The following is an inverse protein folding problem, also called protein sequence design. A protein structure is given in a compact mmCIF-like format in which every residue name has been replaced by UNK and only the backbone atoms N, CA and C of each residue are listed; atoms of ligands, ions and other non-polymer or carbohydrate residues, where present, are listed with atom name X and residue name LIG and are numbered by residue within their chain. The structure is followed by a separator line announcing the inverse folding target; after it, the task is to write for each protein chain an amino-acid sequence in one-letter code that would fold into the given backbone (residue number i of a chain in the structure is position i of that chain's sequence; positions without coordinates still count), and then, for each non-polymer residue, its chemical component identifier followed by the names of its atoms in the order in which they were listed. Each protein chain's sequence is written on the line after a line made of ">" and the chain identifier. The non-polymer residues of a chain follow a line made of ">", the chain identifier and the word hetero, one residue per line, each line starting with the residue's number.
data_IF_061287245080
#
_entry.id   IF_061287245080
#
_cell.length_a   1.000
_cell.length_b   1.000
_cell.length_c   1.000
_cell.angle_alpha   90.00
_cell.angle_beta   90.00
_cell.angle_gamma   90.00
#
_symmetry.space_group_name_H-M   'P 1'
#
loop_
_entity.id
_entity.type
_entity.pdbx_description
1 polymer ?
#
# COMPACT_ATOMS: atom_id res chain seq x y z
N UNK A 1 7.59 -0.65 27.34
CA UNK A 1 8.39 -1.55 26.41
C UNK A 1 8.13 -0.56 25.28
N UNK A 2 8.69 -0.02 23.97
CA UNK A 2 8.62 0.51 22.83
C UNK A 2 8.65 -0.71 21.92
N UNK A 3 7.48 -0.62 21.13
CA UNK A 3 6.94 -1.56 20.05
C UNK A 3 8.10 -0.92 18.87
N UNK A 4 9.37 -2.04 18.03
CA UNK A 4 9.95 -1.64 17.23
C UNK A 4 9.32 -2.55 15.71
N UNK A 5 8.92 -2.54 15.51
CA UNK A 5 7.85 -3.53 14.17
C UNK A 5 7.04 -2.01 13.45
N UNK A 6 6.71 -2.70 12.00
CA UNK A 6 5.88 -1.95 11.37
C UNK A 6 4.42 -1.76 12.37
N UNK A 7 4.10 -3.47 12.64
CA UNK A 7 2.02 -2.49 12.75
C UNK A 7 2.35 -1.97 14.12
N UNK A 8 2.70 -2.42 15.38
CA UNK A 8 3.05 -2.06 16.65
C UNK A 8 4.00 -0.53 16.63
N UNK A 9 4.48 -0.70 15.87
CA UNK A 9 6.12 0.23 16.03
C UNK A 9 5.93 1.72 14.78
N UNK A 10 6.59 1.52 13.82
CA UNK A 10 7.23 2.61 13.40
C UNK A 10 5.90 2.96 12.45
N UNK A 11 5.09 2.01 11.82
CA UNK A 11 3.54 2.63 10.80
C UNK A 11 2.48 2.90 11.71
N UNK A 12 2.65 2.09 12.94
CA UNK A 12 1.29 2.64 13.93
C UNK A 12 0.44 3.94 13.68
N UNK A 13 1.21 5.21 13.57
CA UNK A 13 0.58 6.57 13.75
C UNK A 13 0.44 6.32 12.47
N UNK A 14 0.79 5.98 11.04
CA UNK A 14 0.30 6.34 9.89
C UNK A 14 -1.03 5.32 9.61
N UNK A 15 -1.16 3.76 10.00
CA UNK A 15 -1.73 3.24 9.84
C UNK A 15 -3.07 3.67 10.68
N UNK A 16 -3.01 4.62 12.00
CA UNK A 16 -3.96 5.05 12.26
C UNK A 16 -4.92 5.99 12.25
N UNK A 17 -3.69 7.38 10.99
CA UNK A 17 -4.26 8.43 10.52
C UNK A 17 -5.01 7.81 9.48
N UNK A 18 -4.73 7.11 8.63
CA UNK A 18 -5.29 6.41 7.47
C UNK A 18 -6.62 5.38 7.95
N UNK A 19 -7.01 5.25 8.63
CA UNK A 19 -8.43 4.56 9.55
C UNK A 19 -8.31 2.86 9.22
N UNK A 20 -6.93 2.55 9.46
CA UNK A 20 -6.36 1.12 8.72
C UNK A 20 -6.81 0.58 7.50
N UNK A 21 -7.25 1.43 6.79
CA UNK A 21 -6.98 0.90 5.23
C UNK A 21 -6.22 1.01 4.44
N UNK A 22 -6.37 0.18 3.68
CA UNK A 22 -5.13 0.20 2.74
C UNK A 22 -5.44 1.53 1.47
N UNK A 23 -5.28 2.21 1.55
CA UNK A 23 -5.60 3.14 0.15
C UNK A 23 -5.48 3.62 -1.16
N UNK A 24 -5.31 1.49 -1.68
CA UNK A 24 -4.98 1.62 -2.74
C UNK A 24 -6.65 0.81 -3.18
N UNK A 25 -6.92 -0.85 -1.68
CA UNK A 25 -7.78 -1.96 -2.67
C UNK A 25 -8.92 -1.25 -1.43
N UNK A 26 -8.48 -0.64 -0.59
CA UNK A 26 -9.46 -0.38 1.03
C UNK A 26 -9.56 -1.96 1.75
N UNK A 27 -8.71 -2.53 1.42
CA UNK A 27 -8.48 -3.61 2.74
C UNK A 27 -8.44 -3.20 3.89
N UNK A 28 -9.49 -3.46 4.69
CA UNK A 28 -10.01 -3.14 5.70
C UNK A 28 -9.37 -3.85 6.80
N UNK A 29 -7.98 -3.12 7.53
CA UNK A 29 -6.98 -3.51 9.01
C UNK A 29 -7.64 -3.56 9.76
N UNK A 30 -8.76 -3.20 10.17
CA UNK A 30 -9.18 -2.85 11.74
C UNK A 30 -9.89 -4.23 12.26
N UNK A 31 -10.19 -5.11 11.06
CA UNK A 31 -10.94 -6.18 10.72
C UNK A 31 -9.48 -7.04 11.22
N UNK A 32 -9.68 -8.38 12.47
CA UNK A 32 -9.05 -9.40 12.16
C UNK A 32 -8.90 -10.68 11.33
N UNK A 33 -8.54 -11.02 10.39
CA UNK A 33 -6.77 -11.12 10.10
C UNK A 33 -6.47 -10.03 9.64
N UNK A 34 -6.70 -9.32 9.39
CA UNK A 34 -6.34 -8.44 7.55
C UNK A 34 -5.66 -7.52 8.41
N UNK A 35 -5.78 -7.15 10.04
CA UNK A 35 -4.84 -6.24 10.64
C UNK A 35 -3.20 -6.61 10.06
N UNK A 36 -2.99 -8.07 10.11
CA UNK A 36 -1.65 -8.62 9.39
C UNK A 36 -1.46 -8.60 8.29
N UNK A 37 -2.08 -7.82 7.30
CA UNK A 37 -1.54 -7.80 5.97
C UNK A 37 -1.36 -6.05 5.63
N UNK A 38 -1.47 -5.33 6.97
CA UNK A 38 -1.02 -4.26 6.65
C UNK A 38 0.41 -3.78 6.95
N UNK A 39 0.54 -2.74 5.86
CA UNK A 39 2.12 -2.24 5.57
C UNK A 39 2.30 -0.69 5.20
N UNK A 40 3.61 -0.30 5.66
CA UNK A 40 3.46 1.29 5.21
C UNK A 40 4.07 1.25 3.51
N UNK A 41 3.84 1.81 2.94
CA UNK A 41 3.83 2.01 1.43
C UNK A 41 4.44 3.87 1.30
N UNK A 42 5.87 3.88 0.71
CA UNK A 42 6.22 5.17 0.49
C UNK A 42 5.71 5.26 -0.73
N UNK A 43 5.15 6.47 -1.08
CA UNK A 43 4.32 7.34 -2.48
C UNK A 43 6.03 7.44 -3.41
N UNK A 44 6.72 7.88 -2.78
CA UNK A 44 8.48 8.60 -3.59
C UNK A 44 9.37 7.63 -3.34
N UNK A 45 10.07 7.85 -4.15
CA UNK A 45 11.24 6.57 -4.83
C UNK A 45 12.19 6.73 -3.58
N UNK A 46 13.50 5.76 -3.77
CA UNK A 46 14.37 5.91 -2.57
C UNK A 46 14.85 6.67 -2.72
N UNK A 47 15.21 7.24 -3.57
CA UNK A 47 16.24 8.25 -3.92
C UNK A 47 15.78 9.95 -3.71
N UNK A 48 14.44 9.67 -3.70
CA UNK A 48 13.78 11.07 -3.38
C UNK A 48 14.05 11.88 -2.26
N UNK A 49 14.34 13.39 -1.89
CA UNK A 49 14.60 13.15 -0.75
C UNK A 49 13.49 13.87 0.15
N UNK A 50 12.42 14.16 -0.22
CA UNK A 50 10.76 14.14 0.40
C UNK A 50 10.70 12.49 1.19
N UNK A 51 11.21 11.41 0.71
CA UNK A 51 10.77 10.13 0.83
C UNK A 51 9.96 9.67 2.18
N UNK A 52 10.76 10.51 3.38
CA UNK A 52 10.80 9.62 4.48
C UNK A 52 9.41 10.79 5.32
N UNK A 53 8.94 11.60 4.05
CA UNK A 53 7.90 12.66 5.20
C UNK A 53 6.87 11.75 5.23
N UNK A 54 6.00 12.30 6.03
CA UNK A 54 5.14 11.20 6.93
C UNK A 54 3.36 11.33 5.23
N UNK A 55 3.80 12.96 5.09
CA UNK A 55 2.65 12.97 4.27
C UNK A 55 2.66 12.11 2.82
N UNK A 56 3.93 11.69 2.22
CA UNK A 56 4.14 10.71 0.71
C UNK A 56 4.32 9.24 1.79
N UNK A 57 4.00 9.07 2.95
CA UNK A 57 4.03 7.52 3.68
C UNK A 57 2.48 7.30 4.11
N UNK A 58 1.96 6.53 3.23
CA UNK A 58 0.47 5.57 3.50
C UNK A 58 0.50 4.48 3.85
N UNK A 59 -0.54 4.29 4.17
CA UNK A 59 -1.12 2.38 4.75
C UNK A 59 -1.56 1.86 3.84
N UNK A 60 -0.79 0.65 3.09
CA UNK A 60 -0.98 -0.23 2.37
C UNK A 60 -1.28 -1.46 2.70
N UNK A 61 -2.15 -2.61 1.87
CA UNK A 61 -1.79 -4.16 2.26
C UNK A 61 -0.62 -4.38 1.58
N UNK A 62 0.09 -5.28 1.91
CA UNK A 62 1.33 -6.46 1.72
C UNK A 62 1.46 -6.32 0.22
N UNK A 63 0.31 -6.97 -0.40
CA UNK A 63 0.12 -6.96 -1.89
C UNK A 63 0.09 -5.83 -2.71
N UNK A 64 -0.53 -4.81 -2.30
CA UNK A 64 -0.71 -3.60 -3.25
C UNK A 64 0.83 -2.65 -2.68
N UNK A 65 1.76 -2.70 -1.74
CA UNK A 65 2.60 -2.07 -1.28
C UNK A 65 3.64 -2.89 -2.02
N UNK A 66 3.67 -4.21 -2.52
CA UNK A 66 4.47 -5.35 -3.52
C UNK A 66 4.24 -5.33 -4.82
N UNK A 67 2.98 -4.85 -5.29
CA UNK A 67 2.57 -5.14 -6.30
C UNK A 67 2.87 -4.32 -7.29
N UNK A 68 3.52 -3.07 -7.07
CA UNK A 68 4.35 -2.16 -8.34
C UNK A 68 5.87 -1.90 -7.81
N UNK A 69 6.55 -2.16 -6.76
CA UNK A 69 7.47 -1.99 -6.50
C UNK A 69 8.52 -1.66 -7.55
N UNK A 70 8.71 -2.57 -8.59
CA UNK A 70 9.95 -2.48 -9.76
C UNK A 70 9.15 -1.09 -10.45
N UNK A 71 7.86 -0.78 -10.49
CA UNK A 71 7.43 0.56 -11.91
C UNK A 71 7.80 1.82 -11.31
N UNK A 72 8.72 2.74 -12.08
CA UNK A 72 8.91 4.40 -12.03
C UNK A 72 7.78 4.74 -12.38
N UNK A 73 7.31 5.71 -11.21
CA UNK A 73 6.29 6.48 -11.77
C UNK A 73 6.77 7.94 -11.53
N UNK A 74 5.88 8.57 -12.57
CA UNK A 74 6.40 9.91 -12.19
C UNK A 74 5.55 10.73 -11.00
N UNK A 75 6.53 11.21 -10.06
CA UNK A 75 5.71 11.83 -8.51
C UNK A 75 6.59 13.65 -8.45
N UNK A 76 7.10 13.81 -9.53
CA UNK A 76 8.04 15.06 -9.09
C UNK A 76 6.31 16.14 -9.31
N UNK A 77 6.54 17.08 -8.40
CA UNK A 77 5.73 18.20 -7.84
C UNK A 77 4.24 17.51 -8.06
N UNK A 78 3.94 16.00 -7.45
CA UNK A 78 2.67 15.95 -7.30
C UNK A 78 2.70 15.37 -5.59
N UNK A 79 0.90 16.00 -4.98
CA UNK A 79 0.76 15.79 -4.26
C UNK A 79 0.53 13.74 -3.74
N UNK A 80 0.54 13.98 -2.30
CA UNK A 80 0.00 12.52 -2.36
C UNK A 80 -0.82 11.79 -2.78
N UNK A 81 -2.48 12.40 -3.08
CA UNK A 81 -3.06 12.26 -3.68
C UNK A 81 -3.23 11.43 -5.20
N UNK A 82 -2.64 12.69 -5.55
CA UNK A 82 -2.05 12.77 -7.23
C UNK A 82 -1.36 11.12 -7.67
N UNK A 83 -0.43 11.19 -6.73
CA UNK A 83 0.75 9.42 -6.95
C UNK A 83 -0.04 8.39 -6.29
N UNK A 84 -1.06 8.39 -5.36
CA UNK A 84 -2.00 7.47 -4.66
C UNK A 84 -2.99 7.26 -6.22
N UNK A 85 -3.52 8.13 -7.28
CA UNK A 85 -4.58 7.96 -7.77
C UNK A 85 -3.14 6.98 -9.38
N UNK A 86 -2.21 7.34 -8.89
CA UNK A 86 -1.30 7.15 -10.34
C UNK A 86 -1.08 5.71 -10.17
N UNK A 87 -0.36 5.42 -8.82
CA UNK A 87 -0.65 4.40 -8.02
C UNK A 87 -1.68 3.02 -8.02
N UNK A 88 -2.55 3.56 -8.27
CA UNK A 88 -4.00 2.70 -7.99
C UNK A 88 -4.25 2.21 -9.08
N UNK A 89 -4.08 3.08 -10.57
CA UNK A 89 -4.61 2.29 -12.02
C UNK A 89 -3.53 1.49 -11.83
N UNK A 90 -2.41 1.31 -11.57
CA UNK A 90 -1.38 0.18 -11.78
C UNK A 90 -1.35 -0.58 -10.79
N UNK A 91 -1.66 -0.65 -9.61
CA UNK A 91 -2.25 -1.83 -9.09
C UNK A 91 -3.43 -2.55 -8.83
N UNK A 92 -4.47 -1.77 -9.59
CA UNK A 92 -5.75 -2.07 -10.13
C UNK A 92 -5.54 -3.53 -11.39
N UNK A 93 -4.49 -3.05 -12.74
CA UNK A 93 -4.45 -3.55 -13.28
C UNK A 93 -3.58 -5.14 -12.94
N UNK A 94 -2.76 -5.06 -11.93
CA UNK A 94 -2.21 -6.32 -11.42
C UNK A 94 -3.00 -7.22 -10.62
N UNK A 95 -4.31 -6.63 -9.72
CA UNK A 95 -4.99 -7.17 -8.89
C UNK A 95 -5.69 -7.62 -10.29
N UNK A 96 -6.15 -7.25 -10.91
CA UNK A 96 -7.05 -7.79 -11.78
C UNK A 96 -6.58 -9.06 -12.62
N UNK A 97 -5.08 -9.24 -12.94
CA UNK A 97 -4.48 -10.15 -13.81
C UNK A 97 -4.35 -11.49 -12.77
N UNK A 98 -4.18 -11.34 -11.31
CA UNK A 98 -4.38 -12.81 -10.56
C UNK A 98 -5.71 -12.54 -10.11
N UNK A 99 -6.10 -11.53 -10.55
CA UNK A 99 -7.88 -12.38 -10.23
C UNK A 99 -7.85 -13.20 -11.47
N UNK A 100 -8.07 -12.77 -12.71
CA UNK A 100 -8.29 -13.47 -13.41
C UNK A 100 -7.68 -14.96 -13.79
N UNK A 101 -6.47 -14.81 -13.47
CA UNK A 101 -5.44 -16.28 -12.94
C UNK A 101 -6.48 -17.29 -12.08
N UNK A 102 -6.46 -16.54 -10.80
CA UNK A 102 -7.20 -17.12 -9.53
C UNK A 102 -8.22 -17.98 -10.37
N UNK A 103 -9.81 -17.27 -10.79
CA UNK A 103 -10.56 -17.89 -11.50
C UNK A 103 -10.54 -19.32 -12.62
N UNK A 104 -9.33 -18.69 -13.46
CA UNK A 104 -8.99 -19.91 -14.44
C UNK A 104 -8.41 -21.19 -14.46
N UNK A 105 -7.38 -21.10 -13.15
CA UNK A 105 -6.64 -22.20 -12.50
C UNK A 105 -7.26 -22.51 -11.04
N UNK A 106 -7.42 -21.98 -10.10
CA UNK A 106 -7.61 -21.96 -8.56
C UNK A 106 -8.87 -22.36 -8.47
N UNK A 107 -9.77 -21.53 -8.20
CA UNK A 107 -11.37 -21.07 -7.91
C UNK A 107 -11.56 -22.62 -8.41
N UNK A 108 -12.51 -23.39 -7.72
CA UNK A 108 -12.97 -24.66 -7.75
C UNK A 108 -14.10 -24.33 -8.88
N UNK A 109 -14.44 -25.35 -10.07
CA UNK A 109 -15.42 -24.87 -11.14
C UNK A 109 -16.55 -25.18 -10.41
#
# INVERSE_FOLDING_TARGET
>A
MAYTDSLRGYAYSINKRDHFKCVYCGLDGAKWPNWLFLSWDHLLPKEHPGRNDKDYIVTACRFCNGACNRTKFDVENKKPEEIIAIKKVAIEKVRNSYKEFFEQNISEK
#
